data_IF_758489613919
#
_entry.id   IF_758489613919
#
_cell.length_a   1.000
_cell.length_b   1.000
_cell.length_c   1.000
_cell.angle_alpha   90.00
_cell.angle_beta   90.00
_cell.angle_gamma   90.00
#
_symmetry.space_group_name_H-M   'P 1'
#
loop_
_entity.id
_entity.type
_entity.pdbx_description
1 polymer ?
#
# COMPACT_ATOMS: atom_id res chain seq x y z
N UNK A 1 45.92 60.45 37.78
CA UNK A 1 45.42 59.96 37.01
C UNK A 1 45.35 58.98 36.39
N UNK A 2 46.14 58.36 36.55
CA UNK A 2 46.51 56.65 36.22
C UNK A 2 45.86 55.60 36.76
N UNK A 3 45.21 56.05 37.65
CA UNK A 3 43.90 55.01 38.36
C UNK A 3 42.78 55.07 38.45
N UNK A 4 42.67 56.47 37.59
CA UNK A 4 41.21 56.50 36.93
C UNK A 4 41.04 56.02 36.11
N UNK A 5 41.71 55.90 34.96
CA UNK A 5 41.93 55.22 34.21
C UNK A 5 41.77 53.48 34.10
N UNK A 6 42.39 52.87 34.86
CA UNK A 6 42.53 52.11 35.19
C UNK A 6 41.05 50.96 35.75
N UNK A 7 40.30 52.14 36.36
CA UNK A 7 38.84 51.93 36.88
C UNK A 7 37.77 51.88 35.70
N UNK A 8 37.71 53.03 34.87
CA UNK A 8 37.33 53.34 33.45
C UNK A 8 37.21 51.62 32.20
N UNK A 9 38.38 51.33 32.23
CA UNK A 9 38.53 50.12 31.34
C UNK A 9 37.93 48.98 31.98
N UNK A 10 38.42 48.92 33.63
CA UNK A 10 37.68 47.68 34.01
C UNK A 10 36.08 47.78 33.90
N UNK A 11 35.56 48.90 33.65
CA UNK A 11 34.02 48.98 33.60
C UNK A 11 33.71 48.86 32.28
N UNK A 12 34.03 49.38 31.58
CA UNK A 12 33.97 49.24 30.20
C UNK A 12 34.27 47.73 29.74
N UNK A 13 35.31 46.72 30.24
CA UNK A 13 35.40 45.61 29.76
C UNK A 13 34.39 44.23 30.19
N UNK A 14 33.58 45.25 31.37
CA UNK A 14 32.21 44.01 32.02
C UNK A 14 31.30 44.77 31.21
N UNK A 15 30.81 45.69 30.72
CA UNK A 15 29.68 45.78 30.23
C UNK A 15 30.04 45.07 28.73
N UNK A 16 31.16 45.05 28.28
CA UNK A 16 31.25 44.35 26.99
C UNK A 16 31.20 42.80 27.65
N UNK A 17 31.01 42.23 28.67
CA UNK A 17 30.84 40.95 28.69
C UNK A 17 28.95 40.44 28.97
N UNK A 18 28.27 41.85 29.15
CA UNK A 18 26.83 41.53 29.12
C UNK A 18 26.41 41.61 28.11
N UNK A 19 26.83 42.24 26.78
CA UNK A 19 26.61 42.15 24.84
C UNK A 19 26.45 40.71 24.71
N UNK A 20 26.98 39.66 25.27
CA UNK A 20 27.59 38.54 24.11
C UNK A 20 26.37 37.62 24.58
N UNK A 21 25.69 37.66 25.42
CA UNK A 21 24.06 36.87 25.96
C UNK A 21 23.22 37.13 24.89
N UNK A 22 23.34 37.84 23.97
CA UNK A 22 22.12 37.75 23.20
C UNK A 22 22.56 37.19 21.84
N UNK A 23 22.58 35.89 22.08
CA UNK A 23 22.56 35.01 20.79
C UNK A 23 21.84 33.43 21.23
N UNK A 24 21.11 33.34 21.90
CA UNK A 24 20.27 32.26 21.77
C UNK A 24 18.93 32.61 20.76
N UNK A 25 19.89 31.92 19.42
CA UNK A 25 19.07 31.44 18.33
C UNK A 25 17.55 30.52 18.73
N UNK A 26 16.34 31.26 18.67
CA UNK A 26 15.22 30.40 18.99
C UNK A 26 15.50 28.86 18.24
N UNK A 27 15.77 28.03 19.05
CA UNK A 27 15.65 27.20 18.84
C UNK A 27 14.55 26.71 17.94
N UNK A 28 14.54 26.38 16.66
CA UNK A 28 12.97 25.84 16.19
C UNK A 28 12.40 24.85 16.74
N UNK A 29 11.63 24.91 17.89
CA UNK A 29 10.94 23.90 18.47
C UNK A 29 10.41 22.73 16.87
N UNK A 30 10.74 22.14 16.04
CA UNK A 30 10.06 21.45 15.93
C UNK A 30 8.40 21.04 16.19
N UNK A 31 7.65 21.85 15.64
CA UNK A 31 6.52 21.51 16.43
C UNK A 31 5.97 20.07 16.19
N UNK A 32 6.07 19.04 17.06
CA UNK A 32 6.14 17.69 17.30
C UNK A 32 4.81 17.82 16.93
N UNK A 33 4.18 17.05 15.47
CA UNK A 33 2.95 16.11 14.94
C UNK A 33 2.38 15.48 16.05
N UNK A 34 1.25 15.75 15.70
CA UNK A 34 0.61 15.13 15.92
C UNK A 34 -0.25 13.93 15.42
N UNK A 35 -1.64 13.54 16.37
CA UNK A 35 -2.22 12.53 15.39
C UNK A 35 -2.93 13.42 14.50
N UNK A 36 -3.67 14.50 14.37
CA UNK A 36 -4.25 15.28 13.46
C UNK A 36 -3.51 16.51 12.83
N UNK A 37 -2.59 16.85 13.44
CA UNK A 37 -1.52 18.01 12.64
C UNK A 37 -0.15 17.54 12.42
N UNK A 38 -0.08 18.39 11.45
CA UNK A 38 1.74 18.06 11.05
C UNK A 38 1.66 17.49 9.44
N UNK A 39 3.46 17.07 9.42
CA UNK A 39 3.45 16.23 8.10
C UNK A 39 4.55 14.84 8.11
N UNK A 40 3.84 14.01 7.80
CA UNK A 40 4.42 12.59 7.51
C UNK A 40 5.18 12.31 6.36
N UNK A 41 6.42 11.82 6.25
CA UNK A 41 6.30 10.85 4.85
C UNK A 41 6.45 9.75 5.32
N UNK A 42 5.18 8.87 4.32
CA UNK A 42 5.14 7.77 4.21
C UNK A 42 5.58 6.86 2.45
N UNK A 43 6.01 5.68 2.31
CA UNK A 43 6.39 4.91 1.23
C UNK A 43 5.00 3.76 0.97
N UNK A 44 4.41 3.69 -0.39
CA UNK A 44 3.28 2.38 -0.75
C UNK A 44 4.00 1.70 -1.69
N UNK A 45 3.73 0.53 -1.39
CA UNK A 45 3.59 -0.34 -2.42
C UNK A 45 2.76 0.24 -3.85
N UNK A 46 3.23 0.38 -5.09
CA UNK A 46 2.25 1.06 -5.97
C UNK A 46 1.04 0.41 -6.50
N UNK A 47 1.09 -0.89 -5.80
CA UNK A 47 -0.23 -1.79 -6.11
C UNK A 47 -1.32 -1.39 -5.67
N UNK A 48 -0.90 -0.54 -4.11
CA UNK A 48 -2.04 0.19 -4.01
C UNK A 48 -2.61 1.40 -4.14
N UNK A 49 -1.61 2.24 -4.84
CA UNK A 49 -1.56 3.48 -4.83
C UNK A 49 -3.19 3.78 -5.46
N UNK A 50 -4.01 3.49 -5.38
CA UNK A 50 -5.37 4.00 -5.95
C UNK A 50 -6.36 4.23 -4.91
N UNK A 51 -6.19 3.75 -4.16
CA UNK A 51 -6.97 3.24 -2.67
C UNK A 51 -6.14 4.39 -1.90
N UNK A 52 -5.05 4.10 -1.92
CA UNK A 52 -4.30 5.17 -0.49
C UNK A 52 -4.14 6.92 -1.31
N UNK A 53 -4.25 6.79 -2.62
CA UNK A 53 -5.07 8.30 -2.47
C UNK A 53 -6.34 8.69 -2.52
N UNK A 54 -7.44 7.52 -2.51
CA UNK A 54 -8.51 8.11 -1.56
C UNK A 54 -8.80 7.83 -0.35
N UNK A 55 -7.83 7.17 0.43
CA UNK A 55 -7.41 6.91 1.72
C UNK A 55 -6.86 8.63 2.49
N UNK A 56 -6.11 9.18 1.15
CA UNK A 56 -5.10 10.44 2.11
C UNK A 56 -6.25 11.55 1.58
N UNK A 57 -6.90 11.40 0.79
CA UNK A 57 -7.84 12.48 0.15
C UNK A 57 -9.17 12.82 1.50
N UNK A 58 -9.60 11.53 1.89
CA UNK A 58 -10.69 11.68 2.92
C UNK A 58 -9.99 12.05 4.22
N UNK A 59 -8.59 11.49 4.60
CA UNK A 59 -7.66 11.83 5.62
C UNK A 59 -7.48 13.29 6.11
N UNK A 60 -7.05 14.06 4.85
CA UNK A 60 -6.91 15.51 4.59
C UNK A 60 -8.32 16.06 4.80
N UNK A 61 -9.06 15.82 4.34
CA UNK A 61 -10.54 16.52 4.90
C UNK A 61 -10.99 16.40 6.07
N UNK A 62 -11.20 14.71 6.52
CA UNK A 62 -11.17 15.03 7.91
C UNK A 62 -10.38 15.96 8.80
N UNK A 63 -9.14 15.89 8.36
CA UNK A 63 -8.08 16.89 9.52
C UNK A 63 -6.82 17.78 8.32
N UNK A 64 -7.43 18.85 8.08
CA UNK A 64 -6.82 19.23 6.58
C UNK A 64 -5.64 20.26 7.61
N UNK A 65 -4.90 19.86 8.57
CA UNK A 65 -3.69 20.75 9.51
C UNK A 65 -2.58 18.90 8.95
N UNK A 66 -2.90 18.74 8.62
CA UNK A 66 -2.14 17.26 8.16
C UNK A 66 -1.73 17.20 6.83
N UNK A 67 0.08 16.44 6.82
CA UNK A 67 0.18 16.67 5.51
C UNK A 67 1.13 15.73 5.24
N UNK A 68 0.83 14.77 4.22
CA UNK A 68 0.59 13.24 3.75
C UNK A 68 1.71 13.29 2.54
N UNK A 69 2.84 12.75 2.97
CA UNK A 69 3.87 13.07 1.91
C UNK A 69 4.18 11.92 1.56
N UNK A 70 3.39 11.21 -0.10
CA UNK A 70 3.48 9.55 -0.33
C UNK A 70 4.43 9.45 -1.34
N UNK A 71 5.11 8.47 -1.16
CA UNK A 71 6.42 7.89 -2.20
C UNK A 71 5.50 6.35 -2.71
N UNK A 72 4.93 6.49 -4.04
CA UNK A 72 4.52 5.22 -4.86
C UNK A 72 5.92 4.54 -5.19
N UNK A 73 6.30 3.54 -4.75
CA UNK A 73 7.44 2.62 -5.01
C UNK A 73 6.93 0.54 -5.11
N UNK A 74 7.93 0.46 -5.53
CA UNK A 74 8.24 -1.23 -5.28
C UNK A 74 8.13 -1.78 -3.81
N UNK A 75 7.74 -3.20 -3.90
CA UNK A 75 7.77 -3.38 -2.02
C UNK A 75 9.01 -3.35 -1.53
N UNK A 76 9.97 -3.54 -2.07
CA UNK A 76 11.33 -4.04 -1.77
C UNK A 76 11.76 -2.44 -1.43
N UNK A 77 11.55 -1.30 -2.04
CA UNK A 77 12.13 -0.22 -1.47
C UNK A 77 11.21 0.68 -0.51
N UNK A 78 10.00 0.24 -0.86
CA UNK A 78 9.17 0.82 0.52
C UNK A 78 10.00 0.45 1.72
N UNK A 79 10.52 -1.00 1.62
CA UNK A 79 11.03 -1.56 3.23
C UNK A 79 12.27 -0.68 3.19
N UNK A 80 13.19 -0.05 2.15
CA UNK A 80 14.81 0.44 2.46
C UNK A 80 14.19 1.43 2.93
N UNK A 81 13.11 1.90 2.45
CA UNK A 81 12.83 3.50 2.96
C UNK A 81 11.93 3.42 4.55
N UNK A 82 11.96 2.31 5.27
CA UNK A 82 11.47 2.42 6.90
C UNK A 82 12.45 1.84 6.97
N UNK A 83 14.02 2.02 6.65
CA UNK A 83 14.86 2.28 6.95
C UNK A 83 15.88 3.57 7.21
N UNK A 84 15.10 4.15 6.73
CA UNK A 84 15.36 5.51 6.38
C UNK A 84 14.44 6.78 7.84
N UNK A 85 15.28 7.42 8.28
CA UNK A 85 14.79 8.30 9.59
C UNK A 85 13.53 9.37 9.13
N UNK A 86 13.82 9.78 7.78
CA UNK A 86 12.31 10.60 7.35
C UNK A 86 11.17 10.11 7.12
N UNK A 87 10.99 8.40 6.64
CA UNK A 87 9.75 7.66 6.47
C UNK A 87 9.14 6.70 7.72
N UNK A 88 8.04 7.44 8.25
CA UNK A 88 7.62 6.95 9.48
C UNK A 88 6.67 5.65 9.48
N UNK A 89 6.12 5.13 8.16
CA UNK A 89 5.22 4.33 7.90
C UNK A 89 5.46 3.76 6.58
N UNK A 90 5.27 2.68 6.15
CA UNK A 90 4.59 2.16 4.81
C UNK A 90 3.94 1.05 5.00
N UNK A 91 3.13 0.91 3.82
CA UNK A 91 2.63 0.01 3.40
C UNK A 91 2.78 -0.34 2.34
N UNK A 92 2.34 -2.28 2.31
CA UNK A 92 2.98 -2.77 1.59
C UNK A 92 2.22 -4.56 1.70
N UNK A 93 2.39 -5.40 1.13
CA UNK A 93 1.42 -6.80 0.59
C UNK A 93 2.07 -7.93 1.92
N UNK A 94 2.87 -7.53 2.85
CA UNK A 94 3.41 -8.75 3.51
C UNK A 94 3.68 -7.80 5.09
N UNK A 95 3.25 -8.71 5.85
CA UNK A 95 4.38 -8.35 7.07
C UNK A 95 6.16 -8.34 6.82
N UNK A 96 6.34 -7.67 8.46
CA UNK A 96 7.73 -7.50 8.79
C UNK A 96 8.35 -9.40 8.93
N UNK A 97 9.23 -10.21 8.79
CA UNK A 97 9.42 -11.49 8.67
C UNK A 97 10.26 -11.62 10.47
N UNK A 98 10.49 -12.31 11.06
CA UNK A 98 11.15 -12.40 12.29
C UNK A 98 12.47 -11.53 12.25
N UNK A 99 13.73 -12.01 11.17
CA UNK A 99 14.36 -11.52 11.30
C UNK A 99 14.34 -9.66 10.99
N UNK A 100 13.92 -9.46 10.37
CA UNK A 100 13.47 -7.96 9.87
C UNK A 100 12.99 -6.98 10.97
N UNK A 101 11.92 -7.94 11.89
CA UNK A 101 11.65 -7.44 13.56
C UNK A 101 12.95 -7.30 14.22
N UNK A 102 13.41 -8.20 14.26
CA UNK A 102 14.85 -8.23 14.94
C UNK A 102 15.83 -6.76 14.96
N UNK A 103 16.27 -7.08 13.46
CA UNK A 103 16.87 -5.99 12.79
C UNK A 103 16.30 -4.59 13.15
N UNK A 104 14.93 -4.20 12.73
CA UNK A 104 14.01 -3.06 13.20
C UNK A 104 14.04 -2.59 15.23
N UNK A 105 14.17 -3.69 15.36
CA UNK A 105 14.10 -3.71 17.30
C UNK A 105 14.77 -3.41 17.66
N UNK A 106 16.57 -3.70 16.86
CA UNK A 106 17.98 -3.61 17.82
C UNK A 106 18.08 -2.37 17.25
N UNK A 107 17.49 -1.84 16.30
CA UNK A 107 18.22 -0.16 15.67
C UNK A 107 17.21 0.78 16.41
N UNK A 108 16.18 0.77 16.68
CA UNK A 108 14.91 1.09 16.88
C UNK A 108 14.88 1.86 18.54
N UNK A 109 15.24 0.34 18.87
CA UNK A 109 14.81 0.15 20.45
C UNK A 109 13.72 -0.16 20.97
N UNK A 110 12.75 -0.71 19.99
CA UNK A 110 10.99 -0.90 20.06
C UNK A 110 10.92 -1.91 18.88
N UNK A 111 9.98 -2.42 18.70
CA UNK A 111 9.17 -3.44 17.58
C UNK A 111 8.17 -2.27 16.79
N UNK A 112 8.61 -2.05 15.47
CA UNK A 112 7.59 -1.52 14.50
C UNK A 112 6.48 -2.27 14.40
N UNK A 113 5.23 -1.73 14.96
CA UNK A 113 3.78 -1.78 14.82
C UNK A 113 3.33 -2.06 13.32
N UNK A 114 2.80 -3.13 13.46
CA UNK A 114 1.92 -3.92 11.75
C UNK A 114 1.24 -4.70 11.76
N UNK A 115 0.27 -4.57 11.33
CA UNK A 115 -1.09 -5.38 11.20
C UNK A 115 -1.79 -5.45 9.71
N UNK A 116 -2.65 -6.24 9.27
CA UNK A 116 -3.26 -5.68 8.22
C UNK A 116 -4.66 -5.33 8.60
N UNK A 117 -4.63 -4.06 7.18
CA UNK A 117 -5.64 -2.98 6.96
C UNK A 117 -6.48 -3.32 6.24
N UNK A 118 -6.37 -4.36 4.96
CA UNK A 118 -7.39 -5.21 4.02
C UNK A 118 -6.73 -6.43 3.08
N UNK A 119 -7.83 -6.93 2.47
CA UNK A 119 -6.94 -7.94 1.81
C UNK A 119 -7.57 -7.81 0.70
N UNK A 120 -6.44 -6.96 -0.15
CA UNK A 120 -6.48 -6.96 -1.52
C UNK A 120 -6.34 -8.41 -2.51
N UNK A 121 -6.48 -8.32 -3.95
CA UNK A 121 -6.26 -9.39 -4.47
C UNK A 121 -5.01 -8.95 -5.99
N UNK A 122 -4.66 -9.97 -6.59
CA UNK A 122 -3.95 -9.69 -7.96
C UNK A 122 -4.97 -10.06 -8.61
N UNK A 123 -5.38 -9.38 -9.79
CA UNK A 123 -6.60 -9.31 -10.50
C UNK A 123 -5.70 -10.01 -12.01
N UNK A 124 -6.52 -10.80 -12.40
CA UNK A 124 -5.88 -11.18 -13.84
C UNK A 124 -6.22 -10.86 -14.80
N UNK A 125 -6.34 -9.16 -15.69
CA UNK A 125 -7.24 -8.70 -16.59
C UNK A 125 -6.80 -9.16 -18.42
N UNK A 126 -7.63 -9.35 -18.80
CA UNK A 126 -7.30 -9.44 -20.41
C UNK A 126 -8.14 -8.61 -21.01
N UNK A 127 -7.50 -8.46 -22.71
CA UNK A 127 -8.32 -7.69 -23.54
C UNK A 127 -9.37 -7.80 -23.55
N UNK A 128 -10.46 -6.77 -23.73
CA UNK A 128 -12.47 -6.99 -24.15
C UNK A 128 -12.34 -8.20 -25.22
N UNK A 129 -11.52 -8.03 -26.21
CA UNK A 129 -11.73 -9.32 -27.29
C UNK A 129 -11.28 -9.94 -27.10
N UNK A 130 -10.30 -10.73 -26.17
CA UNK A 130 -9.70 -12.18 -25.83
C UNK A 130 -10.32 -13.09 -26.06
N UNK A 131 -10.18 -13.95 -26.98
CA UNK A 131 -11.15 -15.35 -27.32
C UNK A 131 -11.12 -15.89 -25.58
N UNK A 132 -9.60 -16.08 -24.88
CA UNK A 132 -9.95 -16.53 -23.39
C UNK A 132 -10.09 -15.43 -22.12
N UNK A 133 -10.92 -15.63 -21.05
CA UNK A 133 -11.17 -15.32 -19.79
C UNK A 133 -11.13 -15.96 -18.56
N UNK A 134 -11.10 -17.35 -19.35
CA UNK A 134 -11.43 -18.53 -17.85
C UNK A 134 -9.78 -18.77 -18.08
N UNK A 135 -9.51 -19.17 -16.57
CA UNK A 135 -7.92 -19.91 -16.49
C UNK A 135 -8.11 -20.88 -15.23
N UNK A 136 -7.78 -21.71 -15.17
CA UNK A 136 -7.08 -22.46 -14.34
C UNK A 136 -6.14 -22.27 -13.65
N UNK A 137 -5.58 -22.81 -12.27
CA UNK A 137 -4.11 -22.25 -11.94
C UNK A 137 -2.87 -22.84 -12.49
N UNK A 138 -3.30 -23.99 -13.77
CA UNK A 138 -2.63 -24.40 -14.47
C UNK A 138 -2.44 -23.84 -15.30
N UNK A 139 -2.84 -23.16 -15.94
CA UNK A 139 -2.96 -21.79 -16.97
C UNK A 139 -2.25 -21.23 -16.79
N UNK A 140 -2.03 -20.27 -15.75
CA UNK A 140 -1.72 -19.20 -15.27
C UNK A 140 -0.54 -19.90 -14.53
N UNK A 141 0.18 -20.99 -14.44
CA UNK A 141 1.40 -21.58 -14.22
C UNK A 141 2.42 -21.45 -15.54
N UNK A 142 1.63 -22.11 -16.51
CA UNK A 142 2.07 -22.14 -18.07
C UNK A 142 2.60 -20.75 -18.56
N UNK A 143 1.96 -19.73 -18.72
CA UNK A 143 1.67 -18.17 -18.84
C UNK A 143 2.83 -18.09 -18.30
N UNK A 144 3.05 -17.65 -16.86
CA UNK A 144 3.94 -17.40 -16.28
C UNK A 144 5.45 -17.97 -16.38
N UNK A 145 5.78 -19.63 -16.66
CA UNK A 145 6.56 -20.21 -16.60
C UNK A 145 7.22 -20.30 -18.17
N UNK A 146 6.72 -19.61 -18.71
CA UNK A 146 7.03 -19.76 -20.54
C UNK A 146 6.63 -20.65 -21.33
N UNK A 147 5.42 -21.68 -20.97
CA UNK A 147 4.75 -22.48 -21.35
C UNK A 147 4.12 -22.31 -22.43
N UNK A 148 3.64 -21.46 -21.58
CA UNK A 148 2.34 -20.83 -23.47
C UNK A 148 2.76 -19.85 -23.91
N UNK A 149 2.45 -19.73 -25.02
CA UNK A 149 2.32 -18.54 -26.14
C UNK A 149 1.83 -17.24 -25.65
N UNK A 150 1.20 -17.11 -24.73
CA UNK A 150 0.34 -16.14 -24.58
C UNK A 150 1.38 -14.81 -23.16
N UNK A 151 1.73 -13.75 -23.66
CA UNK A 151 2.21 -12.83 -22.98
C UNK A 151 1.89 -12.79 -21.97
N UNK A 152 2.59 -12.66 -20.61
CA UNK A 152 2.07 -12.18 -19.33
C UNK A 152 2.84 -10.74 -19.25
N UNK A 153 2.20 -9.78 -18.68
CA UNK A 153 2.57 -8.76 -18.24
C UNK A 153 2.20 -8.03 -16.72
N UNK A 154 3.04 -7.69 -16.14
CA UNK A 154 3.27 -7.20 -14.47
C UNK A 154 3.87 -5.77 -14.10
N UNK A 155 3.55 -5.45 -13.27
CA UNK A 155 4.16 -4.37 -12.90
C UNK A 155 5.25 -4.62 -12.10
N UNK A 156 6.86 -4.13 -12.73
CA UNK A 156 8.08 -3.54 -12.29
C UNK A 156 8.90 -4.85 -12.65
N UNK A 157 10.03 -5.19 -12.47
CA UNK A 157 11.07 -6.27 -13.11
C UNK A 157 11.70 -7.00 -11.72
N UNK A 158 11.54 -7.11 -10.42
CA UNK A 158 11.77 -8.07 -9.71
C UNK A 158 11.17 -7.63 -8.30
N UNK A 159 10.66 -6.69 -8.38
CA UNK A 159 10.94 -5.72 -6.92
C UNK A 159 9.55 -5.11 -6.16
N UNK A 160 8.50 -5.78 -7.17
CA UNK A 160 7.30 -5.43 -6.49
C UNK A 160 6.01 -6.59 -6.14
N UNK A 161 5.51 -6.16 -5.07
CA UNK A 161 4.81 -7.37 -4.28
C UNK A 161 3.71 -8.09 -5.15
N UNK A 162 3.38 -7.62 -6.37
CA UNK A 162 2.62 -8.57 -7.58
C UNK A 162 3.33 -9.83 -8.20
N UNK A 163 4.94 -9.30 -8.49
CA UNK A 163 5.86 -10.23 -8.98
C UNK A 163 6.26 -11.58 -7.77
N UNK A 164 6.32 -10.92 -6.89
CA UNK A 164 6.72 -11.63 -5.40
C UNK A 164 5.70 -12.76 -5.35
N UNK A 165 4.86 -12.17 -5.06
CA UNK A 165 3.33 -12.30 -4.79
C UNK A 165 2.93 -13.87 -5.80
N UNK A 166 3.32 -13.80 -7.12
CA UNK A 166 2.79 -14.43 -8.62
C UNK A 166 3.73 -15.55 -8.35
N UNK A 167 5.19 -15.18 -7.62
CA UNK A 167 6.09 -16.27 -7.95
C UNK A 167 6.10 -17.48 -6.46
N UNK A 168 5.95 -16.53 -5.66
CA UNK A 168 5.55 -17.45 -4.57
C UNK A 168 3.88 -18.44 -4.34
N UNK A 169 3.03 -17.90 -4.77
CA UNK A 169 1.83 -18.49 -4.50
C UNK A 169 1.31 -19.15 -6.51
N UNK A 170 1.97 -19.03 -7.19
CA UNK A 170 1.74 -19.94 -8.97
C UNK A 170 3.08 -20.82 -8.85
N UNK A 171 4.00 -20.11 -9.20
CA UNK A 171 5.85 -20.65 -9.39
C UNK A 171 5.94 -21.30 -8.18
N UNK A 172 5.53 -21.53 -7.31
CA UNK A 172 6.11 -22.03 -5.85
C UNK A 172 7.69 -21.84 -5.60
N UNK A 173 8.26 -20.68 -6.19
CA UNK A 173 9.64 -20.14 -5.78
C UNK A 173 10.37 -20.69 -7.25
N UNK A 174 9.90 -20.92 -8.63
CA UNK A 174 10.25 -20.95 -9.80
C UNK A 174 9.94 -19.91 -10.86
N UNK A 175 11.22 -19.73 -11.63
CA UNK A 175 11.65 -18.56 -12.78
C UNK A 175 10.30 -18.16 -13.42
N UNK A 176 10.78 -17.04 -13.88
CA UNK A 176 9.40 -17.02 -14.49
C UNK A 176 10.42 -16.93 -16.36
N UNK A 177 9.15 -16.80 -16.84
CA UNK A 177 9.46 -17.24 -18.50
C UNK A 177 9.81 -15.86 -19.35
N UNK A 178 10.77 -16.26 -20.38
CA UNK A 178 11.13 -15.49 -21.33
C UNK A 178 9.70 -14.40 -21.81
N UNK A 179 8.57 -14.91 -21.83
CA UNK A 179 7.20 -14.34 -22.15
C UNK A 179 6.81 -13.14 -21.35
N UNK A 180 7.53 -13.16 -20.23
CA UNK A 180 7.04 -12.25 -19.04
C UNK A 180 7.60 -10.50 -19.38
N UNK A 181 7.01 -10.13 -19.09
CA UNK A 181 6.80 -8.37 -19.85
C UNK A 181 7.14 -8.03 -18.47
N UNK A 182 8.05 -7.07 -18.07
CA UNK A 182 7.74 -6.12 -16.76
C UNK A 182 7.26 -4.55 -17.84
N UNK A 183 6.37 -4.07 -17.26
CA UNK A 183 5.97 -2.61 -17.58
C UNK A 183 6.50 -1.73 -16.26
N UNK A 184 6.51 -0.19 -16.43
CA UNK A 184 6.61 0.49 -15.59
C UNK A 184 5.81 0.92 -14.45
N UNK A 185 4.56 0.33 -14.51
CA UNK A 185 3.17 0.43 -13.53
C UNK A 185 2.45 -0.18 -13.56
N UNK A 186 1.16 -0.20 -13.07
CA UNK A 186 -0.32 -0.72 -12.93
C UNK A 186 -0.53 0.04 -14.32
N UNK A 187 -0.98 0.64 -14.57
CA UNK A 187 -1.13 2.21 -15.47
C UNK A 187 -0.97 1.04 -16.66
N UNK A 188 0.40 0.93 -16.93
CA UNK A 188 1.01 0.76 -18.20
C UNK A 188 0.44 -0.97 -18.35
N UNK A 189 0.06 -1.56 -17.12
CA UNK A 189 0.06 -3.06 -17.39
C UNK A 189 -1.47 -2.86 -18.57
N UNK A 190 -1.99 -2.29 -17.67
CA UNK A 190 -3.94 -2.05 -18.66
C UNK A 190 -3.84 -1.71 -19.88
N UNK A 191 -2.84 -0.63 -19.85
CA UNK A 191 -2.40 -0.23 -21.19
C UNK A 191 -2.29 -0.99 -22.33
N UNK A 192 -0.95 -1.53 -21.94
CA UNK A 192 -0.51 -3.24 -23.28
C UNK A 192 -1.38 -3.42 -22.86
N UNK A 193 -2.09 -4.44 -22.26
CA UNK A 193 -3.56 -5.27 -22.09
C UNK A 193 -4.70 -4.56 -22.91
N UNK A 194 -4.87 -3.53 -22.98
CA UNK A 194 -5.82 -3.22 -23.64
C UNK A 194 -6.01 -3.23 -25.07
N UNK A 195 -4.45 -3.07 -25.69
CA UNK A 195 -4.23 -3.24 -27.11
C UNK A 195 -3.48 -4.55 -27.26
N UNK A 196 -3.92 -5.71 -26.85
CA UNK A 196 -3.32 -7.01 -27.15
C UNK A 196 -3.79 -7.99 -26.81
N UNK A 197 -4.77 -8.28 -27.49
CA UNK A 197 -6.09 -10.11 -27.03
C UNK A 197 -5.19 -10.83 -26.42
N UNK A 198 -3.75 -11.11 -27.03
CA UNK A 198 -2.88 -12.55 -26.72
C UNK A 198 -1.98 -12.12 -25.24
N UNK A 199 -2.26 -10.94 -24.49
CA UNK A 199 -1.73 -10.81 -23.22
C UNK A 199 -2.46 -10.85 -22.14
N UNK A 200 -1.86 -11.48 -21.16
CA UNK A 200 -2.28 -11.46 -19.50
C UNK A 200 -1.86 -10.60 -18.75
N UNK A 201 -2.23 -9.56 -18.18
CA UNK A 201 -2.26 -8.38 -17.29
C UNK A 201 -2.49 -8.87 -16.04
N UNK A 202 -1.75 -8.77 -14.69
CA UNK A 202 -1.74 -8.71 -13.64
C UNK A 202 -1.23 -7.31 -12.84
N UNK A 203 -2.57 -7.00 -12.27
CA UNK A 203 -2.44 -6.03 -11.47
C UNK A 203 -3.41 -6.26 -10.09
N UNK A 204 -2.98 -5.23 -9.06
CA UNK A 204 -3.99 -4.89 -8.23
C UNK A 204 -5.48 -4.55 -8.01
N UNK A 205 -5.87 -5.53 -7.43
CA UNK A 205 -7.62 -5.42 -7.54
C UNK A 205 -7.90 -3.72 -7.29
N UNK A 206 -7.22 -2.83 -6.76
CA UNK A 206 -7.77 -1.67 -6.51
C UNK A 206 -7.58 -0.60 -7.54
N UNK A 207 -7.05 -1.11 -8.73
CA UNK A 207 -6.68 -0.53 -10.09
C UNK A 207 -7.87 -0.81 -11.26
N UNK A 208 -8.45 -1.59 -10.74
CA UNK A 208 -9.71 -1.74 -11.41
C UNK A 208 -11.25 -2.39 -10.83
N UNK A 209 -11.12 -2.06 -9.80
CA UNK A 209 -12.25 -2.76 -8.99
C UNK A 209 -13.11 -1.43 -8.26
N UNK A 210 -12.82 -0.36 -8.61
CA UNK A 210 -13.99 0.79 -8.12
C UNK A 210 -14.66 1.34 -9.30
N UNK A 211 -16.07 0.83 -9.15
CA UNK A 211 -17.14 1.06 -9.97
C UNK A 211 -17.50 2.62 -9.91
N UNK A 212 -17.03 3.23 -9.20
CA UNK A 212 -17.08 4.84 -9.16
C UNK A 212 -16.23 5.51 -9.69
N UNK A 213 -14.81 4.79 -9.85
CA UNK A 213 -13.66 5.83 -10.59
C UNK A 213 -13.90 5.88 -11.96
N UNK A 214 -13.72 7.25 -12.38
CA UNK A 214 -14.22 7.38 -13.97
C UNK A 214 -13.22 6.85 -15.13
N UNK A 215 -11.33 6.76 -14.52
CA UNK A 215 -10.71 5.83 -14.88
C UNK A 215 -10.56 4.56 -15.10
N UNK A 216 -11.14 3.66 -14.06
CA UNK A 216 -11.48 2.50 -14.17
C UNK A 216 -12.62 2.18 -14.71
N UNK A 217 -13.45 2.89 -15.21
CA UNK A 217 -15.17 2.36 -15.61
C UNK A 217 -13.86 2.71 -16.84
N UNK A 218 -13.34 3.63 -17.95
CA UNK A 218 -12.87 3.75 -18.88
C UNK A 218 -12.08 2.26 -19.45
N UNK A 219 -11.02 2.61 -18.45
CA UNK A 219 -9.99 0.88 -18.51
C UNK A 219 -11.17 -0.27 -18.55
N UNK A 220 -11.97 -0.25 -18.14
CA UNK A 220 -12.66 -1.78 -18.29
C UNK A 220 -13.60 -1.78 -19.20
N UNK A 221 -13.86 -1.17 -20.33
CA UNK A 221 -14.67 -1.20 -21.33
C UNK A 221 -13.33 -1.55 -22.56
N UNK A 222 -12.21 -1.11 -22.09
CA UNK A 222 -11.01 -2.11 -23.08
C UNK A 222 -10.52 -3.12 -22.76
N UNK A 223 -10.82 -3.66 -21.69
CA UNK A 223 -10.12 -5.04 -20.74
C UNK A 223 -11.22 -5.20 -20.17
N UNK A 224 -11.15 -6.82 -19.66
CA UNK A 224 -12.06 -7.48 -18.55
C UNK A 224 -11.38 -7.92 -17.35
N UNK A 225 -11.94 -8.48 -16.50
CA UNK A 225 -11.41 -9.63 -15.52
C UNK A 225 -11.52 -10.70 -15.72
N UNK A 226 -10.59 -11.69 -15.25
CA UNK A 226 -10.49 -12.49 -15.73
C UNK A 226 -11.35 -13.80 -14.73
N UNK A 227 -11.74 -14.73 -15.00
CA UNK A 227 -12.19 -15.88 -14.55
C UNK A 227 -10.97 -16.74 -14.19
N UNK A 228 -10.81 -16.72 -12.77
CA UNK A 228 -9.86 -18.13 -12.11
C UNK A 228 -9.99 -18.94 -11.58
N UNK A 229 -9.43 -20.10 -11.90
CA UNK A 229 -9.81 -21.32 -10.48
C UNK A 229 -10.31 -21.37 -9.21
N UNK A 230 -11.33 -21.72 -8.87
CA UNK A 230 -11.54 -21.54 -7.32
C UNK A 230 -11.02 -23.48 -6.74
N UNK A 231 -9.41 -23.24 -6.63
CA UNK A 231 -8.48 -24.00 -5.47
C UNK A 231 -9.20 -24.86 -4.40
N UNK A 232 -9.74 -23.89 -3.89
CA UNK A 232 -10.39 -24.47 -2.55
C UNK A 232 -11.35 -24.56 -2.20
N UNK A 233 -12.54 -24.26 -3.58
CA UNK A 233 -14.09 -24.95 -3.35
C UNK A 233 -14.54 -26.03 -3.00
N UNK A 234 -14.89 -26.65 -2.95
CA UNK A 234 -15.54 -28.58 -2.30
C UNK A 234 -16.18 -29.06 -3.95
N UNK A 235 -16.88 -28.55 -4.80
CA UNK A 235 -17.25 -28.38 -6.26
C UNK A 235 -15.79 -27.78 -7.16
N UNK A 236 -15.66 -29.05 -7.48
CA UNK A 236 -14.89 -28.72 -8.72
C UNK A 236 -14.94 -27.92 -10.33
N UNK A 237 -14.30 -27.44 -10.81
CA UNK A 237 -14.67 -26.51 -11.99
C UNK A 237 -15.73 -25.34 -11.84
N UNK A 238 -15.07 -25.11 -10.71
CA UNK A 238 -16.29 -22.98 -10.46
C UNK A 238 -14.36 -22.51 -10.25
N UNK A 239 -15.21 -21.21 -11.72
CA UNK A 239 -14.26 -20.02 -11.89
C UNK A 239 -14.81 -19.10 -10.98
N UNK A 240 -13.85 -17.92 -10.33
CA UNK A 240 -14.24 -17.06 -9.41
C UNK A 240 -13.60 -15.67 -10.24
N UNK A 241 -14.34 -14.33 -10.44
CA UNK A 241 -13.73 -13.01 -10.29
C UNK A 241 -13.11 -12.87 -9.31
N UNK A 242 -12.57 -11.59 -8.99
CA UNK A 242 -12.02 -11.30 -7.74
C UNK A 242 -13.22 -10.04 -7.67
N UNK A 243 -13.98 -10.40 -6.02
CA UNK A 243 -14.52 -9.61 -5.77
C UNK A 243 -14.47 -9.75 -4.00
N UNK A 244 -15.09 -8.72 -2.95
CA UNK A 244 -15.41 -8.83 -1.72
C UNK A 244 -15.99 -9.93 -1.16
N UNK A 245 -17.15 -10.75 -2.16
CA UNK A 245 -17.47 -11.89 -1.59
C UNK A 245 -16.57 -13.08 -1.68
N UNK A 246 -15.55 -13.02 -3.13
CA UNK A 246 -14.97 -14.16 -3.69
C UNK A 246 -13.75 -13.99 -2.93
N UNK A 247 -13.35 -13.12 -2.37
CA UNK A 247 -11.88 -13.21 -1.75
C UNK A 247 -12.39 -13.79 -0.04
N UNK A 248 -13.50 -12.97 0.75
CA UNK A 248 -13.97 -13.43 1.77
C UNK A 248 -14.31 -15.05 2.02
N UNK A 249 -14.90 -15.63 0.93
CA UNK A 249 -15.34 -17.23 0.85
C UNK A 249 -14.11 -18.08 0.47
N UNK A 250 -12.76 -17.15 0.20
CA UNK A 250 -11.70 -17.89 -0.52
C UNK A 250 -11.87 -19.26 -1.60
N UNK A 251 -12.83 -18.14 -2.30
CA UNK A 251 -13.31 -18.73 -3.85
C UNK A 251 -12.26 -18.61 -5.14
N UNK A 252 -11.87 -16.82 -4.96
CA UNK A 252 -10.96 -15.93 -5.78
C UNK A 252 -9.71 -16.72 -5.23
N UNK A 253 -8.47 -17.50 -5.89
CA UNK A 253 -7.07 -17.86 -5.54
C UNK A 253 -6.24 -16.92 -5.21
N UNK A 254 -6.24 -15.36 -5.76
CA UNK A 254 -5.07 -14.80 -5.76
C UNK A 254 -5.47 -13.86 -4.57
N UNK A 255 -5.83 -13.75 -3.98
CA UNK A 255 -6.05 -12.87 -2.48
C UNK A 255 -4.31 -12.76 -1.76
N UNK A 256 -4.22 -11.01 -1.30
CA UNK A 256 -3.04 -10.43 -0.56
C UNK A 256 -3.43 -9.66 0.24
N UNK A 257 -2.57 -9.96 1.48
CA UNK A 257 -2.59 -8.95 2.59
C UNK A 257 -2.24 -7.76 2.32
N UNK A 258 -2.93 -6.62 2.31
CA UNK A 258 -2.58 -5.17 2.80
C UNK A 258 -1.80 -5.01 4.36
N UNK A 259 -0.58 -4.66 4.69
CA UNK A 259 0.05 -4.53 5.81
C UNK A 259 -0.01 -3.26 5.49
N UNK A 260 0.10 -2.22 6.93
CA UNK A 260 0.85 -0.95 7.10
C UNK A 260 1.80 -1.36 8.53
N UNK A 261 2.96 -1.16 8.16
CA UNK A 261 4.18 -0.91 9.12
C UNK A 261 4.80 0.59 9.44
N UNK A 262 4.47 0.57 10.36
CA UNK A 262 3.89 2.21 11.62
C UNK A 262 5.44 1.94 12.16
N UNK A 263 6.73 3.20 12.24
CA UNK A 263 7.78 3.12 13.38
C UNK A 263 7.69 4.79 13.49
N UNK A 264 6.68 4.02 14.50
CA UNK A 264 6.61 5.60 15.94
C UNK A 264 6.36 4.59 17.22
N UNK A 265 7.00 4.94 17.92
CA UNK A 265 6.68 5.05 19.56
C UNK A 265 5.76 5.47 20.54
N UNK A 266 5.60 6.96 19.77
CA UNK A 266 4.21 7.64 20.53
C UNK A 266 3.50 8.35 19.68
N UNK A 267 2.26 9.20 20.35
CA UNK A 267 0.95 9.12 19.16
C UNK A 267 1.68 10.29 18.71
N UNK A 268 2.00 10.66 17.20
CA UNK A 268 2.22 11.00 15.78
C UNK A 268 0.89 11.08 14.87
N UNK A 269 1.80 11.58 13.96
CA UNK A 269 0.44 11.68 12.56
C UNK A 269 0.23 10.51 12.04
N UNK A 270 1.64 9.41 12.12
CA UNK A 270 1.67 7.81 11.54
C UNK A 270 0.79 7.55 12.67
N UNK A 271 0.68 7.54 13.75
CA UNK A 271 -0.17 6.98 14.44
C UNK A 271 -2.19 7.47 14.54
N UNK A 272 -1.99 8.57 13.94
CA UNK A 272 -3.23 9.21 13.61
C UNK A 272 -3.92 8.70 12.55
N UNK A 273 -2.65 8.43 11.03
CA UNK A 273 -3.42 8.14 9.88
C UNK A 273 -3.77 6.14 9.77
N UNK A 274 -2.70 5.78 10.73
CA UNK A 274 -2.94 4.62 10.89
C UNK A 274 -4.33 4.48 11.65
N UNK A 275 -4.91 4.84 12.59
CA UNK A 275 -5.88 5.02 13.31
C UNK A 275 -7.13 5.18 12.35
N UNK A 276 -7.26 6.39 11.26
CA UNK A 276 -8.15 6.25 10.75
C UNK A 276 -8.25 5.39 10.03
N UNK A 277 -7.69 4.50 9.09
CA UNK A 277 -7.30 3.51 7.91
C UNK A 277 -7.97 2.37 8.61
N UNK A 278 -7.77 2.34 10.30
CA UNK A 278 -8.36 1.09 10.74
C UNK A 278 -9.46 1.30 11.34
N UNK A 279 -10.41 2.38 11.62
CA UNK A 279 -11.98 2.58 11.71
C UNK A 279 -12.52 2.68 10.91
N UNK A 280 -13.79 2.76 11.13
CA UNK A 280 -14.82 2.58 10.33
C UNK A 280 -14.58 3.54 8.63
N UNK A 281 -14.13 5.06 8.96
CA UNK A 281 -13.94 5.47 7.51
C UNK A 281 -13.31 5.39 6.49
N UNK A 282 -11.91 4.80 7.22
CA UNK A 282 -11.06 4.24 6.33
C UNK A 282 -10.64 2.77 5.58
N UNK A 283 -12.06 2.06 6.80
CA UNK A 283 -12.40 0.67 6.42
C UNK A 283 -13.19 0.70 5.17
N UNK A 284 -14.32 1.89 4.98
CA UNK A 284 -15.27 2.05 4.19
C UNK A 284 -14.74 2.51 2.87
N UNK A 285 -13.43 2.84 3.11
CA UNK A 285 -12.94 3.71 1.53
C UNK A 285 -12.48 2.17 1.18
N UNK A 286 -11.55 1.17 1.92
CA UNK A 286 -11.34 0.10 1.23
C UNK A 286 -12.14 -0.77 0.66
N UNK A 287 -13.60 -0.95 1.50
CA UNK A 287 -14.65 -1.53 1.09
C UNK A 287 -15.33 -0.92 -0.22
N UNK A 288 -14.67 -0.24 -0.22
CA UNK A 288 -15.81 0.33 -1.83
C UNK A 288 -14.87 0.55 -3.04
N UNK A 289 -13.33 0.56 -2.89
CA UNK A 289 -12.27 0.21 -4.16
C UNK A 289 -12.13 -1.67 -3.85
N UNK A 290 -13.39 -2.95 -3.25
CA UNK A 290 -13.48 -3.84 -3.76
C UNK A 290 -12.65 -4.39 -2.93
N UNK A 291 -11.96 -4.01 -2.05
CA UNK A 291 -10.75 -4.23 -1.20
C UNK A 291 -11.75 -4.98 0.01
N UNK A 292 -11.30 -6.36 0.90
CA UNK A 292 -11.44 -7.03 1.58
C UNK A 292 -11.28 -5.90 2.81
N UNK A 293 -12.02 -5.24 3.43
CA UNK A 293 -11.67 -4.88 5.16
C UNK A 293 -11.64 -5.35 5.89
N UNK A 294 -10.48 -5.55 6.81
CA UNK A 294 -9.66 -6.47 8.05
C UNK A 294 -10.19 -6.22 9.28
N UNK A 295 -11.52 -4.99 9.41
CA UNK A 295 -11.89 -4.67 10.70
C UNK A 295 -13.61 -4.73 10.79
N UNK A 296 -14.01 -4.94 9.55
CA UNK A 296 -15.34 -5.29 8.69
C UNK A 296 -15.82 -6.26 8.92
N UNK A 297 -16.58 -6.83 9.50
CA UNK A 297 -17.63 -8.26 9.36
C UNK A 297 -18.29 -8.18 8.14
N UNK A 298 -18.04 -8.88 7.49
CA UNK A 298 -19.06 -9.55 6.23
C UNK A 298 -19.85 -11.03 6.48
N UNK A 299 -20.62 -11.44 7.43
CA UNK A 299 -20.97 -12.36 7.86
C UNK A 299 -22.58 -11.99 6.70
N UNK A 300 -23.08 -12.88 6.39
CA UNK A 300 -24.06 -13.19 6.13
C UNK A 300 -25.17 -13.05 7.15
N UNK A 301 -26.19 -11.96 7.22
CA UNK A 301 -26.85 -11.98 8.01
C UNK A 301 -28.43 -13.18 7.48
N UNK A 302 -28.80 -14.07 8.38
CA UNK A 302 -30.13 -14.67 7.66
C UNK A 302 -31.38 -13.83 8.78
N UNK A 303 -31.88 -13.06 7.66
CA UNK A 303 -33.31 -12.68 7.92
C UNK A 303 -34.46 -13.74 8.38
N UNK A 304 -34.88 -13.62 9.00
CA UNK A 304 -36.33 -14.77 8.93
C UNK A 304 -37.84 -13.51 9.19
N UNK A 305 -38.26 -13.47 7.53
CA UNK A 305 -39.27 -12.57 7.93
C UNK A 305 -40.32 -12.73 8.46
N UNK A 306 -40.79 -12.05 9.62
CA UNK A 306 -41.77 -12.49 10.65
C UNK A 306 -43.35 -12.29 9.05
N UNK A 307 -43.54 -13.64 8.99
CA UNK A 307 -45.15 -13.09 8.54
C UNK A 307 -46.16 -12.47 9.03
N UNK A 308 -47.04 -11.51 9.27
CA UNK A 308 -47.94 -10.87 9.68
C UNK A 308 -49.03 -11.64 9.51
N UNK A 309 -49.60 -12.26 10.67
CA UNK A 309 -51.15 -13.05 10.66
C UNK A 309 -51.90 -12.13 10.90
#
# INVERSE_FOLDING_TARGET
MKERIKHSFLILAVLLFFAACKGKGEAVVEERDTPNSGTIRISVDESFKPVMEEQIKVHHSSFPNTHIIVSYKPEVECLKDLQNDSTRMILIARGLSKNESSIFESSLGYRPQFAILAYDAVAVIVNQKSADSVFTMNDLKEILSGKSKRIAVMDGKNATSTVRFLKDSILKGGDYGANVVASKNSDDVIDIVSKNENVVGFVGLSWVGDSYDPKQQENLKKIRLALVECVRCVEKGLFAKPSQATISYAQYPLPRPMYYILKENSAGLGTGFMNFMSLERGQLIFKRALLVPAKMNFKVRSGKIKESD
#
